data_IF_186597491670
#
_entry.id   IF_186597491670
#
_cell.length_a   1.000
_cell.length_b   1.000
_cell.length_c   1.000
_cell.angle_alpha   90.00
_cell.angle_beta   90.00
_cell.angle_gamma   90.00
#
_symmetry.space_group_name_H-M   'P 1'
#
loop_
_entity.id
_entity.type
_entity.pdbx_description
1 polymer ?
#
# COMPACT_ATOMS: atom_id res chain seq x y z
N UNK A 1 -13.66 37.65 0.33
CA UNK A 1 -13.75 36.50 -0.05
C UNK A 1 -13.27 35.87 0.85
N UNK A 2 -13.58 34.89 1.16
CA UNK A 2 -12.94 33.64 1.83
C UNK A 2 -12.12 32.66 0.82
N UNK A 3 -10.62 32.88 0.59
CA UNK A 3 -10.35 31.82 0.16
C UNK A 3 -10.71 30.46 0.38
N UNK A 4 -11.56 29.71 0.09
CA UNK A 4 -11.82 28.35 0.24
C UNK A 4 -10.56 27.44 -0.27
N UNK A 5 -10.14 26.37 1.26
CA UNK A 5 -8.80 25.66 1.15
C UNK A 5 -8.79 24.94 0.23
N UNK A 6 -7.82 25.35 -1.14
CA UNK A 6 -8.11 23.96 -2.06
C UNK A 6 -8.04 22.51 -1.56
N UNK A 7 -9.25 21.75 -2.15
CA UNK A 7 -9.78 20.47 -1.84
C UNK A 7 -8.22 19.57 -2.00
N UNK A 8 -7.57 18.89 -1.25
CA UNK A 8 -6.77 18.71 -1.11
C UNK A 8 -6.98 17.22 -1.56
N UNK A 9 -6.23 16.48 -2.90
CA UNK A 9 -6.47 15.12 -3.39
C UNK A 9 -5.70 14.48 -2.35
N UNK A 10 -6.36 13.43 -1.88
CA UNK A 10 -6.40 11.95 -0.84
C UNK A 10 -6.27 11.20 -2.02
N UNK A 11 -5.30 9.87 -1.26
CA UNK A 11 -4.98 8.79 -1.18
C UNK A 11 -6.05 7.76 -0.81
N UNK A 12 -6.91 6.73 -1.28
CA UNK A 12 -7.98 6.35 -0.42
C UNK A 12 -8.30 4.99 -1.06
N UNK A 13 -8.52 4.05 -0.25
CA UNK A 13 -8.82 2.90 -0.60
C UNK A 13 -9.84 2.44 -1.45
N UNK A 14 -10.14 1.99 -2.82
CA UNK A 14 -10.99 1.41 -3.43
C UNK A 14 -11.48 0.53 -3.34
N UNK A 15 -12.45 0.02 -3.90
CA UNK A 15 -13.54 -1.20 -3.99
C UNK A 15 -13.30 -1.86 -5.04
N UNK A 16 -13.15 -1.79 -6.24
CA UNK A 16 -13.54 -1.58 -7.63
C UNK A 16 -12.15 -1.31 -8.65
N UNK A 17 -11.72 -2.44 -9.34
CA UNK A 17 -11.15 -2.16 -10.33
C UNK A 17 -11.77 -1.49 -11.29
N UNK A 18 -11.24 -0.44 -12.19
CA UNK A 18 -11.86 0.33 -13.78
C UNK A 18 -10.64 -0.25 -14.60
N UNK A 19 -10.63 -0.80 -15.11
CA UNK A 19 -9.97 -1.71 -16.30
C UNK A 19 -9.98 -0.67 -17.70
N UNK A 20 -10.81 0.14 -17.84
CA UNK A 20 -10.22 1.09 -19.05
C UNK A 20 -9.30 1.89 -19.76
N UNK A 21 -9.01 2.30 -20.82
CA UNK A 21 -7.73 3.36 -20.88
C UNK A 21 -7.76 4.39 -20.11
N UNK A 22 -6.49 4.90 -19.36
CA UNK A 22 -6.35 5.93 -18.46
C UNK A 22 -6.51 6.80 -19.16
N UNK A 23 -6.75 7.43 -20.31
CA UNK A 23 -7.40 8.69 -20.77
C UNK A 23 -8.96 8.71 -20.04
N UNK A 24 -9.63 7.62 -20.91
CA UNK A 24 -11.27 7.43 -20.62
C UNK A 24 -11.21 7.53 -18.94
N UNK A 25 -10.60 6.80 -18.11
CA UNK A 25 -10.84 7.09 -16.69
C UNK A 25 -10.42 8.35 -16.28
N UNK A 26 -9.73 8.91 -16.77
CA UNK A 26 -9.40 10.67 -16.20
C UNK A 26 -10.53 11.58 -16.37
N UNK A 27 -10.83 11.07 -17.41
CA UNK A 27 -12.19 11.88 -18.47
C UNK A 27 -13.48 11.71 -17.22
N UNK A 28 -13.66 10.47 -17.29
CA UNK A 28 -14.94 10.02 -16.72
C UNK A 28 -14.70 9.11 -15.59
N UNK A 29 -14.05 9.46 -14.26
CA UNK A 29 -13.48 8.74 -12.95
C UNK A 29 -14.73 7.56 -12.26
N UNK A 30 -14.45 6.32 -12.10
CA UNK A 30 -15.25 5.69 -11.74
C UNK A 30 -15.56 5.65 -9.94
N UNK A 31 -16.70 6.21 -9.56
CA UNK A 31 -16.45 6.12 -7.89
C UNK A 31 -16.12 4.95 -6.88
N UNK A 32 -15.26 5.11 -6.19
CA UNK A 32 -14.05 4.12 -5.43
C UNK A 32 -13.66 2.91 -6.40
N UNK A 33 -13.44 3.47 -7.34
CA UNK A 33 -12.53 2.61 -8.64
C UNK A 33 -10.83 3.20 -8.79
N UNK A 34 -9.94 2.25 -8.63
CA UNK A 34 -8.56 2.30 -9.16
C UNK A 34 -8.82 1.84 -10.53
N UNK A 35 -8.06 3.10 -10.97
CA UNK A 35 -7.74 2.37 -12.67
C UNK A 35 -6.56 1.31 -13.14
N UNK A 36 -6.40 0.60 -13.75
CA UNK A 36 -5.56 -0.36 -13.94
C UNK A 36 -5.94 -0.68 -15.46
N UNK A 37 -5.40 -0.11 -16.49
CA UNK A 37 -6.26 -0.61 -17.68
C UNK A 37 -5.64 -2.16 -18.25
N UNK A 38 -6.57 -2.52 -18.94
CA UNK A 38 -6.58 -4.18 -18.89
C UNK A 38 -5.18 -5.08 -19.45
N UNK A 39 -5.08 -4.00 -20.66
CA UNK A 39 -3.40 -4.74 -21.35
C UNK A 39 -1.98 -4.11 -20.18
N UNK A 40 -2.59 -3.32 -19.04
CA UNK A 40 -1.36 -3.69 -18.67
C UNK A 40 -1.30 -4.00 -17.30
N UNK A 41 -2.59 -5.03 -16.79
CA UNK A 41 -2.83 -5.56 -15.76
C UNK A 41 -1.74 -7.44 -15.38
N UNK A 42 -0.64 -7.24 -16.01
CA UNK A 42 -0.05 -8.16 -15.88
C UNK A 42 1.63 -7.33 -15.45
N UNK A 43 1.63 -6.37 -16.14
CA UNK A 43 2.82 -5.54 -15.26
C UNK A 43 2.64 -5.14 -13.92
N UNK A 44 1.55 -4.37 -13.61
CA UNK A 44 0.98 -3.86 -12.68
C UNK A 44 -0.01 -4.26 -11.45
N UNK A 45 0.50 -6.02 -11.67
CA UNK A 45 -0.05 -6.54 -10.52
C UNK A 45 0.34 -6.45 -8.97
N UNK A 46 1.13 -5.79 -8.56
CA UNK A 46 2.19 -5.03 -7.11
C UNK A 46 0.51 -4.11 -7.19
N UNK A 47 -0.25 -3.92 -7.73
CA UNK A 47 -1.07 -2.48 -7.38
C UNK A 47 -2.39 -3.18 -7.31
N UNK A 48 -2.60 -4.27 -7.59
CA UNK A 48 -3.92 -4.89 -6.89
C UNK A 48 -4.05 -5.74 -5.87
N UNK A 49 -5.22 -6.06 -4.97
CA UNK A 49 -5.12 -6.13 -3.68
C UNK A 49 -4.33 -7.88 -3.05
N UNK A 50 -4.60 -8.00 -1.96
CA UNK A 50 -4.09 -9.59 -1.82
C UNK A 50 -4.56 -10.43 -2.12
N UNK A 51 -4.42 -11.54 -2.63
CA UNK A 51 -4.22 -12.84 -3.53
C UNK A 51 -5.11 -13.22 -2.89
N UNK A 52 -5.67 -13.27 -1.26
CA UNK A 52 -6.95 -13.85 -1.06
C UNK A 52 -8.02 -12.96 -0.84
N UNK A 53 -8.06 -12.11 -2.30
CA UNK A 53 -9.05 -11.24 -2.14
C UNK A 53 -9.59 -11.12 -3.69
N UNK A 54 -11.29 -11.50 -3.73
CA UNK A 54 -11.73 -11.16 -4.96
C UNK A 54 -11.65 -10.10 -5.30
N UNK A 55 -11.02 -9.74 -6.63
CA UNK A 55 -11.26 -8.26 -7.57
C UNK A 55 -12.39 -8.21 -7.79
N UNK A 56 -13.39 -7.11 -7.38
CA UNK A 56 -14.57 -6.51 -7.89
C UNK A 56 -14.18 -5.89 -9.05
N UNK A 57 -14.22 -6.47 -10.44
CA UNK A 57 -14.26 -5.41 -12.07
C UNK A 57 -15.80 -4.39 -12.16
N UNK A 58 -14.80 -3.53 -12.54
CA UNK A 58 -16.45 -2.44 -13.09
C UNK A 58 -16.24 -1.30 -14.40
N UNK A 59 -16.92 -1.14 -14.97
CA UNK A 59 -16.81 -0.90 -16.02
C UNK A 59 -17.89 -1.45 -17.49
N UNK A 60 -17.31 -0.91 -18.88
CA UNK A 60 -18.47 -1.66 -20.00
C UNK A 60 -18.17 -3.37 -20.18
N UNK A 61 -19.22 -3.30 -20.39
CA UNK A 61 -18.96 -5.95 -19.85
C UNK A 61 -18.08 -5.94 -21.13
N UNK A 62 -17.93 -5.69 -22.03
CA UNK A 62 -16.89 -6.23 -23.26
C UNK A 62 -15.52 -6.01 -22.16
N UNK A 63 -14.62 -4.65 -21.95
CA UNK A 63 -13.58 -4.56 -21.22
C UNK A 63 -13.90 -4.89 -19.82
N UNK A 64 -14.75 -5.01 -18.81
CA UNK A 64 -14.90 -6.15 -17.68
C UNK A 64 -14.69 -6.98 -17.87
N UNK A 65 -15.03 -7.61 -18.75
CA UNK A 65 -15.51 -9.31 -18.62
C UNK A 65 -13.90 -9.59 -19.17
N UNK A 66 -13.13 -9.26 -20.21
CA UNK A 66 -11.93 -9.49 -20.61
C UNK A 66 -10.46 -9.42 -19.59
N UNK A 67 -11.31 -7.61 -18.96
CA UNK A 67 -9.89 -7.92 -17.90
C UNK A 67 -10.27 -8.92 -16.62
N UNK A 68 -11.29 -9.41 -16.78
CA UNK A 68 -11.86 -10.43 -15.44
C UNK A 68 -11.08 -12.17 -15.93
N UNK A 69 -11.33 -12.07 -17.79
CA UNK A 69 -10.31 -13.44 -18.26
C UNK A 69 -9.11 -13.14 -17.95
N UNK A 70 -8.23 -11.94 -17.95
CA UNK A 70 -7.12 -11.57 -17.99
C UNK A 70 -6.40 -11.80 -16.23
N UNK A 71 -7.52 -11.71 -16.05
CA UNK A 71 -6.97 -11.87 -13.92
C UNK A 71 -6.58 -13.33 -13.74
N UNK A 72 -7.57 -13.91 -14.45
CA UNK A 72 -8.03 -15.69 -13.95
C UNK A 72 -6.72 -16.04 -14.60
N UNK A 73 -5.67 -15.65 -15.72
CA UNK A 73 -4.61 -15.86 -16.17
C UNK A 73 -3.63 -15.70 -15.47
N UNK A 74 -3.72 -14.58 -14.68
CA UNK A 74 -2.46 -14.41 -13.50
C UNK A 74 -2.92 -15.23 -12.37
N UNK A 75 -3.87 -15.91 -12.48
CA UNK A 75 -4.40 -16.76 -11.50
C UNK A 75 -4.97 -15.39 -9.73
N UNK A 76 -5.39 -15.14 -10.01
CA UNK A 76 -5.77 -13.57 -9.52
C UNK A 76 -7.82 -13.96 -8.77
N UNK A 77 -8.20 -14.11 -8.60
CA UNK A 77 -9.90 -14.47 -8.32
C UNK A 77 -10.14 -12.85 -8.54
N UNK A 78 -11.35 -12.87 -9.68
CA UNK A 78 -11.89 -11.63 -10.04
C UNK A 78 -13.46 -12.31 -10.59
N UNK A 79 -14.19 -10.80 -9.83
CA UNK A 79 -15.43 -11.04 -10.62
C UNK A 79 -15.91 -9.83 -11.34
N UNK A 80 -16.93 -10.17 -11.94
CA UNK A 80 -17.95 -8.65 -12.55
C UNK A 80 -18.77 -8.08 -11.73
N UNK A 81 -18.93 -6.87 -11.38
CA UNK A 81 -19.25 -6.09 -10.36
C UNK A 81 -20.96 -5.23 -11.02
N UNK A 82 -20.98 -5.93 -11.88
CA UNK A 82 -22.44 -5.19 -13.06
C UNK A 82 -23.25 -4.44 -12.64
N UNK A 83 -23.41 -3.08 -11.72
CA UNK A 83 -24.62 -2.89 -11.40
C UNK A 83 -23.99 -1.14 -10.96
N UNK A 84 -23.86 -0.18 -11.92
CA UNK A 84 -23.45 0.81 -11.53
C UNK A 84 -22.53 1.91 -13.08
N UNK A 85 -22.54 1.13 -13.98
CA UNK A 85 -22.19 1.43 -15.22
C UNK A 85 -23.63 2.09 -15.89
N UNK A 86 -23.53 3.46 -15.65
CA UNK A 86 -25.12 3.81 -16.30
C UNK A 86 -23.80 4.67 -17.60
N UNK A 87 -24.49 4.07 -18.71
CA UNK A 87 -24.11 4.65 -19.72
C UNK A 87 -24.79 6.24 -20.18
N UNK A 88 -23.43 7.85 -20.06
CA UNK A 88 -23.91 8.72 -19.98
C UNK A 88 -23.89 8.90 -21.73
N UNK A 89 -23.40 7.98 -22.17
CA UNK A 89 -22.87 8.51 -23.43
C UNK A 89 -24.20 8.08 -25.04
N UNK A 90 -25.51 7.46 -24.13
CA UNK A 90 -26.65 7.11 -25.02
C UNK A 90 -27.66 7.94 -24.45
N UNK A 91 -28.03 8.75 -23.40
CA UNK A 91 -29.09 9.45 -22.94
C UNK A 91 -29.67 10.75 -23.78
N UNK A 92 -30.49 10.87 -24.72
CA UNK A 92 -31.35 11.54 -25.66
C UNK A 92 -31.69 12.68 -24.25
N UNK A 93 -31.69 13.72 -25.10
CA UNK A 93 -32.65 14.81 -23.96
C UNK A 93 -33.66 14.31 -23.60
N UNK A 94 -34.57 13.44 -24.05
CA UNK A 94 -35.75 13.39 -23.76
C UNK A 94 -36.66 12.81 -22.44
N UNK A 95 -35.89 12.29 -21.88
CA UNK A 95 -36.34 11.59 -20.89
C UNK A 95 -36.15 11.63 -19.12
N UNK A 96 -35.72 12.97 -19.34
CA UNK A 96 -35.57 13.79 -17.51
C UNK A 96 -37.63 13.58 -17.01
N UNK A 97 -38.30 13.21 -17.74
CA UNK A 97 -40.05 13.73 -16.88
C UNK A 97 -40.51 12.28 -17.16
N UNK A 98 -40.54 11.44 -16.38
CA UNK A 98 -41.58 10.61 -15.51
C UNK A 98 -40.98 9.63 -14.19
N UNK A 99 -41.41 9.83 -13.19
CA UNK A 99 -41.15 9.07 -11.91
C UNK A 99 -42.47 8.32 -11.59
N UNK A 100 -42.21 7.35 -11.56
CA UNK A 100 -42.77 6.17 -10.36
C UNK A 100 -42.11 5.49 -9.92
N UNK A 101 -42.18 5.04 -8.66
CA UNK A 101 -42.23 3.82 -7.77
C UNK A 101 -41.51 2.32 -8.17
N UNK A 102 -40.96 1.68 -7.07
CA UNK A 102 -40.63 0.14 -7.51
C UNK A 102 -39.29 -0.30 -6.77
N UNK A 103 -38.68 -0.45 -5.66
CA UNK A 103 -37.87 -0.64 -5.35
C UNK A 103 -37.22 -2.28 -5.32
N UNK A 104 -35.83 -1.81 -5.78
CA UNK A 104 -35.10 -2.67 -5.98
C UNK A 104 -33.44 -2.09 -6.43
N UNK A 105 -32.73 -2.24 -5.53
CA UNK A 105 -31.21 -2.13 -5.46
C UNK A 105 -30.81 -0.87 -5.13
N UNK A 106 -30.19 -0.87 -4.11
CA UNK A 106 -28.88 0.34 -4.10
C UNK A 106 -27.83 0.42 -4.97
N UNK A 107 -28.52 1.11 -6.21
CA UNK A 107 -27.62 1.23 -7.31
C UNK A 107 -26.38 2.29 -6.91
N UNK A 108 -24.79 2.13 -6.77
CA UNK A 108 -24.13 3.15 -6.81
C UNK A 108 -24.50 4.56 -7.97
N UNK A 109 -25.77 4.70 -7.45
CA UNK A 109 -25.68 6.34 -8.29
C UNK A 109 -24.92 7.29 -7.83
N UNK A 110 -24.01 7.54 -8.43
CA UNK A 110 -23.02 9.08 -8.08
C UNK A 110 -22.58 9.51 -7.01
N UNK A 111 -22.87 9.08 -5.88
CA UNK A 111 -22.03 9.67 -4.72
C UNK A 111 -20.98 10.82 -4.88
N UNK A 112 -21.09 11.87 -5.16
CA UNK A 112 -20.68 13.38 -4.97
C UNK A 112 -18.97 12.17 -5.73
N UNK A 113 -18.76 12.44 -6.55
CA UNK A 113 -17.60 12.37 -7.24
C UNK A 113 -16.51 13.39 -6.44
N UNK A 114 -15.45 13.35 -5.95
CA UNK A 114 -15.04 14.37 -4.87
C UNK A 114 -13.62 14.37 -6.09
N UNK A 115 -13.87 15.01 -6.89
CA UNK A 115 -12.48 15.60 -7.44
C UNK A 115 -11.10 15.37 -6.80
N UNK A 116 -11.55 15.00 -5.38
CA UNK A 116 -10.11 15.42 -4.68
C UNK A 116 -9.85 14.15 -4.13
N UNK A 117 -10.40 12.62 -4.92
CA UNK A 117 -9.32 11.44 -4.50
C UNK A 117 -8.85 10.44 -5.65
N UNK A 118 -7.91 10.26 -5.38
CA UNK A 118 -6.99 8.72 -6.01
C UNK A 118 -7.58 7.22 -5.53
N UNK A 119 -8.04 6.58 -5.69
CA UNK A 119 -8.03 5.23 -5.68
C UNK A 119 -6.79 4.28 -5.51
N UNK A 120 -6.61 3.73 -4.76
CA UNK A 120 -5.57 2.26 -4.65
C UNK A 120 -6.65 0.57 -4.32
N UNK A 121 -5.95 -0.18 -4.76
CA UNK A 121 -6.88 -1.56 -4.07
C UNK A 121 -5.53 -2.48 -3.45
N UNK A 122 -4.50 -1.42 -3.93
CA UNK A 122 -3.06 -2.14 -2.95
C UNK A 122 -3.30 -1.79 -1.86
N UNK A 123 -2.86 -2.82 -0.62
CA UNK A 123 -2.97 -2.19 0.92
C UNK A 123 -1.36 -2.04 1.22
N UNK A 124 -1.15 -1.17 2.07
CA UNK A 124 0.24 -1.53 3.03
C UNK A 124 0.16 -2.47 3.98
N UNK A 125 1.40 -2.85 5.15
CA UNK A 125 1.31 -3.72 5.77
C UNK A 125 0.14 -3.02 6.59
N UNK A 126 -1.01 -4.12 7.36
CA UNK A 126 -2.06 -3.26 7.96
C UNK A 126 -1.20 -2.82 9.41
N UNK A 127 0.00 -3.39 10.40
CA UNK A 127 0.40 -3.22 11.04
C UNK A 127 0.89 -1.72 10.93
N UNK A 128 1.37 -1.51 9.81
CA UNK A 128 1.68 0.15 9.55
C UNK A 128 0.73 1.45 9.86
N UNK A 129 -0.04 0.37 8.96
CA UNK A 129 -1.63 1.67 8.77
C UNK A 129 -2.16 1.44 10.02
N UNK A 130 -2.33 0.87 11.22
CA UNK A 130 -3.11 1.11 12.15
C UNK A 130 -1.82 1.97 13.43
N UNK A 131 -0.44 1.63 13.08
CA UNK A 131 0.58 2.28 14.09
C UNK A 131 0.61 3.88 13.10
N UNK A 132 1.01 3.90 12.06
CA UNK A 132 0.75 5.74 11.59
C UNK A 132 -0.24 6.87 11.97
N UNK A 133 -1.68 5.75 12.27
CA UNK A 133 -2.71 6.62 12.77
C UNK A 133 -1.93 7.38 14.23
N UNK A 134 -0.84 7.01 14.87
CA UNK A 134 -0.73 7.49 16.41
C UNK A 134 0.57 8.60 16.49
N UNK A 135 1.12 8.54 15.22
CA UNK A 135 2.35 9.19 14.80
C UNK A 135 2.17 10.64 14.02
N UNK A 136 2.89 11.28 14.80
CA UNK A 136 3.00 12.51 14.01
C UNK A 136 3.62 12.49 12.61
N UNK A 137 3.28 13.24 10.89
CA UNK A 137 4.56 12.56 10.29
C UNK A 137 5.56 13.42 10.40
N UNK A 138 6.71 12.84 10.02
CA UNK A 138 8.03 13.38 9.68
C UNK A 138 8.68 12.91 8.72
N UNK A 139 9.89 12.55 9.31
CA UNK A 139 10.74 11.23 7.90
C UNK A 139 10.55 9.92 8.90
N UNK A 140 10.37 9.16 7.33
CA UNK A 140 10.11 7.58 7.08
C UNK A 140 11.57 6.47 6.25
N UNK A 141 11.96 5.48 7.09
CA UNK A 141 12.74 4.78 6.01
C UNK A 141 11.90 3.73 6.04
N UNK A 142 12.09 3.29 5.09
CA UNK A 142 11.12 2.19 4.49
C UNK A 142 12.18 0.74 4.28
N UNK A 143 12.86 -0.07 4.89
CA UNK A 143 14.21 -1.11 4.39
C UNK A 143 13.40 -2.42 4.22
N UNK A 144 13.66 -2.02 2.57
CA UNK A 144 13.56 -3.76 1.87
C UNK A 144 12.17 -2.87 1.40
N UNK A 145 11.95 -2.10 0.96
CA UNK A 145 11.03 -1.12 0.02
C UNK A 145 10.08 -2.26 -1.00
N UNK A 146 10.98 -3.36 -1.54
CA UNK A 146 10.06 -3.68 -2.92
C UNK A 146 9.82 -2.71 -3.54
N UNK A 147 8.52 -3.18 -4.01
CA UNK A 147 7.67 -2.27 -5.23
C UNK A 147 7.07 -0.67 -4.38
N UNK A 148 7.47 -0.82 -2.98
CA UNK A 148 7.14 1.16 -2.23
C UNK A 148 5.74 1.30 -1.78
N UNK A 149 4.64 -0.01 -1.93
CA UNK A 149 3.55 0.47 -0.97
C UNK A 149 3.46 0.76 0.16
N UNK A 150 4.02 0.84 0.61
CA UNK A 150 4.28 1.18 2.35
C UNK A 150 5.00 2.55 2.35
N UNK A 151 6.08 2.47 1.76
CA UNK A 151 6.49 3.96 1.19
C UNK A 151 5.21 5.18 0.98
N UNK A 152 5.01 4.51 -0.04
CA UNK A 152 3.57 5.71 -0.94
C UNK A 152 2.72 5.72 0.06
N UNK A 153 1.90 4.77 0.74
CA UNK A 153 1.32 5.32 1.87
C UNK A 153 1.48 6.32 2.65
N UNK A 154 2.73 5.57 3.37
CA UNK A 154 3.30 7.26 4.66
C UNK A 154 3.34 8.75 3.43
N UNK A 155 4.02 8.49 2.27
CA UNK A 155 3.68 10.01 2.09
C UNK A 155 2.64 10.05 1.57
N UNK A 156 1.48 9.58 1.52
CA UNK A 156 0.04 9.99 1.56
C UNK A 156 -0.43 10.97 2.68
N UNK A 157 0.11 10.20 4.00
CA UNK A 157 0.07 10.85 4.90
C UNK A 157 1.00 12.25 5.59
N UNK A 158 1.72 12.13 4.29
CA UNK A 158 2.52 13.67 4.46
C UNK A 158 3.94 13.26 5.21
N UNK A 159 4.36 11.69 5.50
CA UNK A 159 5.55 11.69 5.68
C UNK A 159 6.81 11.98 4.67
N UNK A 160 7.63 12.18 4.75
CA UNK A 160 9.21 12.25 4.03
C UNK A 160 9.89 11.19 3.66
N UNK A 161 9.10 10.18 2.93
CA UNK A 161 9.55 8.43 2.90
C UNK A 161 11.00 7.97 2.25
N UNK A 162 11.70 7.64 2.66
CA UNK A 162 12.89 7.18 1.71
C UNK A 162 12.76 5.71 1.49
N UNK A 163 12.11 5.05 0.20
CA UNK A 163 12.78 3.39 -0.02
C UNK A 163 13.83 2.89 -0.46
N UNK A 164 14.31 1.83 0.38
CA UNK A 164 16.18 1.68 0.06
C UNK A 164 15.21 0.30 -0.33
N UNK A 165 15.88 -0.35 -1.96
CA UNK A 165 16.17 -1.84 -1.97
C UNK A 165 16.75 -2.03 -2.75
N UNK A 166 16.98 -3.73 -3.04
CA UNK A 166 18.54 -3.77 -3.86
C UNK A 166 18.23 -4.18 -5.57
N UNK A 167 16.40 -4.51 -5.69
CA UNK A 167 16.19 -4.58 -6.65
C UNK A 167 15.63 -3.09 -7.70
N UNK A 168 16.43 -3.33 -8.64
CA UNK A 168 16.15 -1.64 -9.44
C UNK A 168 15.18 -1.89 -9.97
N UNK A 169 14.50 -3.21 -10.93
CA UNK A 169 13.54 -3.73 -11.06
C UNK A 169 11.90 -2.83 -9.98
N UNK A 170 12.16 -3.47 -8.75
CA UNK A 170 11.19 -3.18 -7.21
C UNK A 170 10.76 -1.45 -7.52
N UNK A 171 12.31 -1.01 -7.22
CA UNK A 171 12.10 0.54 -7.33
C UNK A 171 11.85 1.03 -8.69
N UNK A 172 11.81 1.23 -9.81
CA UNK A 172 11.41 1.25 -10.94
C UNK A 172 9.55 1.13 -10.82
N UNK A 173 9.09 -0.09 -10.52
CA UNK A 173 7.73 -0.46 -10.32
C UNK A 173 6.99 0.44 -8.94
N UNK A 174 7.90 0.88 -7.77
CA UNK A 174 7.49 1.66 -6.53
C UNK A 174 7.67 3.52 -7.12
N UNK A 175 8.83 3.62 -8.19
CA UNK A 175 8.48 4.90 -9.21
C UNK A 175 7.10 5.37 -9.54
N UNK A 176 6.87 4.24 -10.47
CA UNK A 176 5.59 4.24 -11.36
C UNK A 176 4.51 4.39 -10.54
N UNK A 177 4.85 3.04 -9.41
CA UNK A 177 3.32 4.09 -8.21
C UNK A 177 2.86 5.00 -7.97
N UNK A 178 4.24 5.78 -7.22
CA UNK A 178 4.55 7.25 -6.67
C UNK A 178 3.82 7.84 -7.39
N UNK A 179 4.27 8.34 -9.44
CA UNK A 179 3.99 8.90 -9.93
C UNK A 179 2.08 8.96 -10.45
N UNK A 180 1.82 7.61 -10.44
CA UNK A 180 0.38 7.48 -10.24
C UNK A 180 -0.37 7.67 -9.32
N UNK A 181 0.15 8.05 -8.00
CA UNK A 181 -0.47 8.98 -7.21
C UNK A 181 -0.01 10.15 -6.64
N UNK A 182 1.07 11.10 -7.74
CA UNK A 182 1.68 12.15 -7.13
C UNK A 182 0.65 13.21 -6.95
N UNK A 183 -0.65 13.53 -6.98
CA UNK A 183 -1.41 14.24 -6.42
C UNK A 183 -1.76 14.32 -5.35
N UNK A 184 -2.20 13.27 -4.65
CA UNK A 184 -1.92 12.92 -3.24
C UNK A 184 -1.22 13.01 -2.64
N UNK A 185 -0.14 13.03 -3.10
CA UNK A 185 1.12 11.96 -2.35
C UNK A 185 2.26 13.49 -2.25
N UNK A 186 2.98 13.21 -1.01
CA UNK A 186 4.81 13.61 -1.20
C UNK A 186 5.69 12.69 -1.79
N UNK A 187 6.65 13.09 -2.58
CA UNK A 187 7.37 12.43 -3.08
C UNK A 187 8.16 11.44 -2.74
N UNK A 188 8.13 10.23 -2.55
CA UNK A 188 8.91 9.81 -1.65
C UNK A 188 10.86 9.58 -2.75
N UNK A 189 11.62 9.45 -1.31
CA UNK A 189 13.05 9.18 -2.95
C UNK A 189 13.40 7.59 -2.25
N UNK A 190 13.90 7.18 -3.90
CA UNK A 190 13.81 5.78 -4.01
C UNK A 190 15.77 5.31 -3.86
N UNK A 191 16.05 4.57 -2.88
CA UNK A 191 17.77 4.24 -3.28
C UNK A 191 17.97 2.83 -3.38
N UNK A 192 18.85 2.28 -4.28
CA UNK A 192 19.52 1.14 -4.82
C UNK A 192 20.20 0.64 -4.37
N UNK A 193 19.96 0.07 -3.19
CA UNK A 193 21.18 -0.19 -2.24
C UNK A 193 21.37 -1.67 -1.73
N UNK A 194 22.43 -2.56 -1.21
CA UNK A 194 22.34 -3.87 -0.53
C UNK A 194 22.38 -3.42 0.97
N UNK A 195 21.37 -3.80 1.70
CA UNK A 195 20.89 -3.68 2.98
C UNK A 195 22.06 -4.64 3.73
N UNK A 196 22.66 -5.23 3.30
CA UNK A 196 23.86 -6.51 3.83
C UNK A 196 25.00 -5.09 3.90
N UNK A 197 25.26 -4.44 3.08
CA UNK A 197 26.37 -3.70 3.54
C UNK A 197 25.88 -2.25 4.94
N UNK A 198 27.03 -2.52 5.76
CA UNK A 198 26.57 -1.58 6.80
C UNK A 198 26.51 0.09 6.31
N UNK A 199 27.20 0.59 5.37
CA UNK A 199 27.52 1.64 4.81
C UNK A 199 26.23 1.79 4.30
N UNK A 200 25.31 1.37 3.53
CA UNK A 200 24.22 1.72 2.69
C UNK A 200 23.79 2.46 3.26
N UNK A 201 23.26 2.94 4.46
CA UNK A 201 22.32 3.37 5.44
C UNK A 201 23.32 5.05 6.29
N UNK A 202 24.36 4.77 5.31
CA UNK A 202 25.09 6.13 6.06
C UNK A 202 24.99 7.39 4.67
N UNK A 203 24.86 8.89 5.65
CA UNK A 203 24.59 10.09 4.84
C UNK A 203 23.18 10.41 5.03
N UNK A 204 22.36 9.26 5.31
CA UNK A 204 20.63 9.30 5.43
C UNK A 204 20.10 9.71 6.31
N UNK A 205 20.89 9.87 7.57
CA UNK A 205 20.98 10.81 9.05
C UNK A 205 19.98 9.87 9.54
N UNK A 206 18.60 10.55 10.39
CA UNK A 206 17.97 10.00 11.46
C UNK A 206 16.59 10.02 10.91
N UNK A 207 15.39 8.94 11.60
CA UNK A 207 14.08 9.38 11.04
C UNK A 207 13.34 8.98 11.88
N UNK A 208 12.14 9.68 12.36
CA UNK A 208 11.09 9.80 12.48
C UNK A 208 10.20 8.49 13.19
N UNK A 209 10.53 7.90 11.75
CA UNK A 209 10.07 5.88 11.65
C UNK A 209 10.87 5.26 10.43
N UNK A 210 11.03 4.03 11.51
CA UNK A 210 11.81 3.28 9.90
C UNK A 210 10.99 1.88 10.48
N UNK A 211 10.44 1.49 9.24
CA UNK A 211 9.78 0.45 9.11
C UNK A 211 10.96 -0.79 8.41
N UNK A 212 10.26 -1.97 8.29
CA UNK A 212 11.00 -3.17 7.56
C UNK A 212 10.31 -4.62 8.03
N UNK A 213 9.67 -4.77 6.65
CA UNK A 213 8.41 -5.70 6.68
C UNK A 213 9.22 -6.99 5.65
N UNK A 214 8.81 -8.04 6.11
CA UNK A 214 8.88 -9.28 5.18
C UNK A 214 10.55 -9.11 5.01
N UNK A 215 11.49 -8.69 5.28
CA UNK A 215 13.04 -8.56 5.52
C UNK A 215 13.41 -9.01 6.81
N UNK A 216 14.52 -9.61 7.06
CA UNK A 216 15.40 -9.93 7.90
C UNK A 216 17.02 -9.87 7.75
N UNK A 217 17.17 -9.03 8.32
CA UNK A 217 18.82 -8.86 8.69
C UNK A 217 19.36 -8.68 10.06
N UNK A 218 19.31 -9.40 10.85
CA UNK A 218 19.69 -9.07 12.42
C UNK A 218 21.11 -8.26 12.87
N UNK A 219 21.68 -7.99 11.65
CA UNK A 219 22.89 -6.93 12.14
C UNK A 219 22.64 -5.63 11.68
N UNK A 220 21.68 -5.21 10.58
CA UNK A 220 21.06 -4.44 10.45
C UNK A 220 20.00 -3.87 11.43
N UNK A 221 19.24 -4.76 12.36
CA UNK A 221 17.94 -4.34 13.22
C UNK A 221 19.30 -4.38 14.12
N UNK A 222 19.70 -5.02 14.80
CA UNK A 222 20.88 -4.35 16.13
C UNK A 222 21.54 -2.95 16.24
N UNK A 223 21.59 -2.60 15.56
CA UNK A 223 22.42 -1.13 14.82
C UNK A 223 20.85 -0.02 14.65
N UNK A 224 19.44 -0.61 14.16
CA UNK A 224 18.85 0.42 14.20
C UNK A 224 18.43 1.95 14.93
N UNK A 225 18.62 1.66 16.05
CA UNK A 225 18.67 2.40 17.50
C UNK A 225 19.63 3.72 16.43
N UNK A 226 20.79 3.56 15.95
CA UNK A 226 21.24 4.58 15.22
C UNK A 226 20.93 5.49 14.65
N UNK A 227 19.55 4.82 13.41
CA UNK A 227 18.87 5.71 12.27
C UNK A 227 18.05 6.32 12.92
N UNK A 228 17.16 5.55 14.25
CA UNK A 228 15.71 6.84 14.45
C UNK A 228 16.40 8.09 15.64
N UNK A 229 15.90 8.93 15.48
CA UNK A 229 15.60 10.46 15.63
C UNK A 229 15.08 10.29 17.17
N UNK A 230 15.96 10.60 18.53
CA UNK A 230 15.21 11.03 19.72
C UNK A 230 13.17 10.63 19.44
N UNK A 231 12.84 10.35 20.09
CA UNK A 231 11.30 9.60 20.35
C UNK A 231 10.95 9.25 18.79
N UNK A 232 11.87 8.52 18.04
CA UNK A 232 11.53 7.95 16.47
C UNK A 232 10.57 6.91 17.18
N UNK A 233 9.96 5.59 16.37
CA UNK A 233 9.38 4.78 16.08
C UNK A 233 10.32 3.56 14.97
N UNK A 234 10.74 2.29 15.68
CA UNK A 234 10.92 1.09 14.97
C UNK A 234 9.32 0.51 14.81
N UNK A 235 9.18 0.13 13.22
CA UNK A 235 8.57 -0.70 13.10
C UNK A 235 8.94 -2.53 12.28
N UNK A 236 8.81 -3.85 13.09
CA UNK A 236 9.13 -4.94 12.36
C UNK A 236 8.24 -5.76 12.18
N UNK A 237 7.91 -6.41 11.11
CA UNK A 237 7.03 -7.56 10.72
C UNK A 237 7.82 -8.33 9.81
N UNK A 238 8.62 -10.05 10.10
CA UNK A 238 8.76 -10.62 9.24
C UNK A 238 8.46 -12.07 9.69
N UNK A 239 8.45 -12.98 9.24
CA UNK A 239 8.32 -14.47 9.29
C UNK A 239 8.86 -15.24 10.47
N UNK A 240 8.23 -16.03 11.48
CA UNK A 240 9.00 -17.26 12.49
C UNK A 240 9.22 -18.28 11.51
N UNK A 241 9.83 -19.18 12.26
CA UNK A 241 10.17 -20.44 12.04
C UNK A 241 8.56 -21.38 12.31
N UNK A 242 7.68 -21.15 12.74
CA UNK A 242 6.13 -21.40 12.63
C UNK A 242 6.16 -21.48 11.17
N UNK A 243 5.92 -20.00 10.58
CA UNK A 243 5.39 -19.73 9.05
C UNK A 243 6.43 -20.73 8.71
N UNK A 244 7.30 -21.03 8.44
CA UNK A 244 8.64 -21.93 7.78
C UNK A 244 8.29 -22.99 7.71
N UNK A 245 8.29 -23.72 8.57
CA UNK A 245 7.29 -25.10 9.15
C UNK A 245 6.30 -25.49 8.43
N UNK A 246 5.27 -24.83 8.32
CA UNK A 246 4.24 -24.82 7.42
C UNK A 246 4.31 -24.46 6.29
N UNK A 247 4.95 -23.84 5.57
CA UNK A 247 4.71 -23.24 4.38
C UNK A 247 6.28 -23.44 3.58
N UNK A 248 7.03 -23.72 4.04
CA UNK A 248 8.42 -23.93 3.43
C UNK A 248 9.01 -22.91 3.40
N UNK A 249 8.94 -21.77 3.79
CA UNK A 249 8.99 -20.42 3.01
C UNK A 249 9.93 -19.42 5.04
N UNK A 250 10.39 -18.54 5.17
CA UNK A 250 11.64 -18.28 3.70
C UNK A 250 12.00 -19.63 3.88
N UNK A 251 12.56 -19.55 2.18
CA UNK A 251 13.39 -21.20 1.77
C UNK A 251 14.89 -21.28 2.97
N UNK A 252 15.48 -20.11 2.88
CA UNK A 252 16.65 -20.28 3.98
C UNK A 252 16.33 -19.86 4.95
N UNK A 253 16.52 -20.73 6.06
CA UNK A 253 16.55 -21.06 7.03
C UNK A 253 16.80 -19.53 8.14
N UNK A 254 17.98 -18.80 7.82
CA UNK A 254 18.07 -17.92 8.37
C UNK A 254 17.63 -16.34 7.68
N UNK A 255 16.49 -16.53 7.17
CA UNK A 255 15.95 -15.36 7.37
C UNK A 255 14.44 -15.88 7.62
N UNK A 256 13.92 -16.71 8.65
CA UNK A 256 13.22 -16.79 10.00
C UNK A 256 13.37 -16.39 10.83
N UNK A 257 12.43 -15.95 11.80
CA UNK A 257 12.80 -15.28 13.38
C UNK A 257 12.89 -16.29 13.87
N UNK A 258 13.43 -17.05 15.00
CA UNK A 258 13.54 -17.86 16.03
C UNK A 258 11.93 -17.29 16.80
N UNK A 259 11.30 -17.71 17.58
CA UNK A 259 10.07 -17.25 18.43
C UNK A 259 10.74 -16.79 19.90
N UNK A 260 10.24 -15.12 20.16
CA UNK A 260 10.81 -14.58 20.73
C UNK A 260 11.74 -13.95 20.58
N UNK A 261 12.44 -13.87 19.17
CA UNK A 261 13.59 -13.53 19.11
C UNK A 261 14.01 -11.93 19.22
N UNK A 262 12.43 -11.60 18.49
CA UNK A 262 12.65 -9.85 17.42
C UNK A 262 12.41 -8.95 18.86
N UNK A 263 12.43 -9.33 19.97
CA UNK A 263 12.06 -8.37 21.32
C UNK A 263 13.70 -8.14 21.62
N UNK A 264 14.56 -8.90 21.13
CA UNK A 264 15.92 -8.37 21.55
C UNK A 264 16.75 -8.18 20.43
N UNK A 265 16.69 -7.94 19.34
CA UNK A 265 17.21 -7.63 17.93
C UNK A 265 16.88 -6.08 17.90
N UNK A 266 16.40 -5.57 18.63
CA UNK A 266 16.35 -3.96 18.41
C UNK A 266 17.12 -3.41 19.50
N UNK A 267 18.60 -3.60 20.25
CA UNK A 267 18.76 -2.71 21.67
C UNK A 267 19.01 -1.63 21.84
N UNK A 268 18.37 -0.93 22.74
CA UNK A 268 18.27 0.64 23.21
C UNK A 268 17.49 1.27 22.68
N UNK A 269 16.15 0.35 22.31
CA UNK A 269 14.96 0.77 22.17
C UNK A 269 14.19 0.39 23.22
N UNK A 270 12.79 1.02 23.53
CA UNK A 270 11.60 0.69 24.74
C UNK A 270 10.89 -0.16 23.79
N UNK A 271 10.15 -1.10 23.66
CA UNK A 271 9.36 -1.96 23.15
C UNK A 271 7.98 -1.61 23.60
N UNK A 272 6.93 -0.99 22.61
CA UNK A 272 5.29 -0.38 23.20
C UNK A 272 4.49 -1.50 22.57
N UNK A 273 4.87 -2.28 21.51
CA UNK A 273 4.15 -3.48 20.88
C UNK A 273 4.86 -4.39 20.66
N UNK A 274 4.42 -5.79 21.06
CA UNK A 274 5.06 -7.35 20.51
C UNK A 274 4.24 -7.93 20.87
N UNK A 275 4.35 -9.08 19.49
CA UNK A 275 3.17 -9.63 19.43
C UNK A 275 3.98 -11.02 18.09
N UNK A 276 3.64 -12.46 18.38
CA UNK A 276 3.68 -13.37 16.92
C UNK A 276 2.91 -14.18 17.15
N UNK A 277 2.28 -14.70 16.19
CA UNK A 277 1.13 -15.16 15.57
C UNK A 277 0.69 -15.35 14.46
N UNK A 278 -0.45 -16.21 14.07
CA UNK A 278 -0.68 -16.54 13.04
C UNK A 278 -1.92 -15.03 12.51
N UNK A 279 -1.25 -14.62 11.48
CA UNK A 279 -2.41 -13.27 10.53
C UNK A 279 -3.13 -14.36 9.50
N UNK A 280 -4.25 -14.30 9.20
CA UNK A 280 -4.71 -15.28 8.25
C UNK A 280 -4.06 -16.36 7.84
N UNK A 281 -2.99 -16.57 7.09
CA UNK A 281 -2.34 -18.00 6.56
C UNK A 281 -0.82 -17.38 6.85
N UNK A 282 -0.40 -16.80 7.55
CA UNK A 282 1.09 -16.11 7.84
C UNK A 282 1.06 -15.62 9.06
N UNK A 283 2.06 -16.66 9.70
CA UNK A 283 2.77 -16.34 10.86
C UNK A 283 3.98 -15.42 10.95
N UNK A 284 3.57 -14.57 11.57
CA UNK A 284 4.81 -13.32 12.19
C UNK A 284 5.02 -12.75 13.73
N UNK A 285 6.23 -12.42 13.59
CA UNK A 285 6.57 -11.37 14.25
C UNK A 285 5.94 -10.42 14.35
N UNK A 286 6.09 -9.41 15.33
CA UNK A 286 5.66 -8.07 14.87
C UNK A 286 6.06 -7.12 16.25
N UNK A 287 6.76 -6.42 16.23
CA UNK A 287 7.62 -5.40 17.39
C UNK A 287 7.32 -3.73 16.89
N UNK A 288 6.54 -2.80 17.86
CA UNK A 288 6.58 -1.60 17.83
C UNK A 288 7.74 -1.31 18.80
N UNK A 289 8.63 -0.51 18.39
CA UNK A 289 9.42 0.09 19.72
C UNK A 289 9.73 1.43 19.64
N UNK A 290 10.60 2.11 20.17
CA UNK A 290 10.51 3.29 20.03
C UNK A 290 11.68 4.15 20.66
N UNK A 291 12.84 5.10 20.19
CA UNK A 291 13.73 5.47 20.93
C UNK A 291 13.87 6.51 21.86
N UNK A 292 14.24 6.40 23.31
CA UNK A 292 14.25 7.27 24.30
C UNK A 292 14.32 8.91 23.33
N UNK A 293 12.98 9.35 23.85
CA UNK A 293 13.32 10.93 23.55
C UNK A 293 14.25 11.77 24.44
N UNK A 294 14.86 11.31 25.72
CA UNK A 294 16.12 11.70 26.67
C UNK A 294 17.09 11.33 26.00
N UNK A 295 17.93 12.60 25.25
CA UNK A 295 19.06 12.73 25.01
C UNK A 295 19.89 12.64 26.05
N UNK A 296 20.45 12.02 25.76
CA UNK A 296 21.72 10.91 26.89
C UNK A 296 22.88 12.37 26.99
#
# INVERSE_FOLDING_TARGET
MRNSPAQRVQLIQGDFLDPRPADQARCTPLARAANIPADQLADRTHELPPRSTIIRVIGPPDVAQAAVARLAELERRAEYAGAGWCDRSGMDEGDLAQGSDGRRGAGACAGELSSSAIYRLWCPNAFLERVSAHLAPGTALDLACGVGRDAVYLASLRWRAVGVDLLPDALERAQRLADGCAAAIVRPEWRCADLTDDATLDGLGRFDLVICFRYLNRRLLSRISERLAPGGALLVETFTTMHRERHGRPRRAGLALELGELRGLAPGLEVVEYDEGWREDVHTARLWARRSARTA
#
